data_IF_233523905157
#
_entry.id   IF_233523905157
#
_cell.length_a   1.000
_cell.length_b   1.000
_cell.length_c   1.000
_cell.angle_alpha   90.00
_cell.angle_beta   90.00
_cell.angle_gamma   90.00
#
_symmetry.space_group_name_H-M   'P 1'
#
loop_
_entity.id
_entity.type
_entity.pdbx_description
1 polymer ?
#
# COMPACT_ATOMS: atom_id res chain seq x y z
N UNK A 1 -17.54 49.19 17.42
CA UNK A 1 -17.33 47.47 16.78
C UNK A 1 -19.02 47.19 16.00
N UNK A 2 -18.71 47.66 14.43
CA UNK A 2 -20.00 46.88 13.47
C UNK A 2 -20.24 45.80 13.71
N UNK A 3 -21.32 45.56 14.60
CA UNK A 3 -21.63 43.73 13.94
C UNK A 3 -22.15 44.08 12.64
N UNK A 4 -21.77 43.71 11.45
CA UNK A 4 -22.20 43.09 10.35
C UNK A 4 -23.47 42.52 10.22
N UNK A 5 -24.63 43.15 9.90
CA UNK A 5 -26.02 42.23 9.42
C UNK A 5 -25.68 40.78 9.01
N UNK A 6 -25.81 39.97 9.41
CA UNK A 6 -26.24 38.51 8.69
C UNK A 6 -27.04 38.32 7.94
N UNK A 7 -26.62 38.83 6.75
CA UNK A 7 -28.40 38.85 5.35
C UNK A 7 -28.58 37.37 5.20
N UNK A 8 -29.73 37.51 5.46
CA UNK A 8 -30.35 35.50 5.24
C UNK A 8 -30.35 34.94 3.80
N UNK A 9 -29.88 35.69 2.76
CA UNK A 9 -29.00 35.46 1.44
C UNK A 9 -27.88 34.13 2.01
N UNK A 10 -27.30 34.32 2.91
CA UNK A 10 -26.15 33.46 3.57
C UNK A 10 -26.70 32.13 4.08
N UNK A 11 -27.79 32.24 4.26
CA UNK A 11 -28.54 30.84 5.37
C UNK A 11 -28.94 30.09 4.40
N UNK A 12 -29.22 30.35 3.13
CA UNK A 12 -29.99 29.26 2.06
C UNK A 12 -28.66 28.51 1.40
N UNK A 13 -27.92 29.31 1.10
CA UNK A 13 -26.60 28.91 0.49
C UNK A 13 -26.42 28.02 1.14
N UNK A 14 -25.45 27.80 2.44
CA UNK A 14 -24.84 27.16 3.53
C UNK A 14 -26.00 25.98 3.61
N UNK A 15 -27.35 26.14 3.82
CA UNK A 15 -28.13 24.57 3.60
C UNK A 15 -28.11 24.05 2.95
N UNK A 16 -27.87 24.37 1.35
CA UNK A 16 -27.64 23.61 -0.37
C UNK A 16 -26.58 22.86 0.52
N UNK A 17 -25.48 23.58 0.33
CA UNK A 17 -23.97 22.83 0.45
C UNK A 17 -23.81 21.96 1.24
N UNK A 18 -24.40 22.04 2.44
CA UNK A 18 -24.94 20.59 3.78
C UNK A 18 -25.36 19.98 3.30
N UNK A 19 -26.69 20.23 2.47
CA UNK A 19 -27.08 18.94 2.10
C UNK A 19 -26.33 18.57 0.78
N UNK A 20 -25.97 19.11 -0.11
CA UNK A 20 -24.90 18.09 -0.81
C UNK A 20 -24.03 17.19 -0.55
N UNK A 21 -22.83 17.75 0.46
CA UNK A 21 -21.85 17.61 0.99
C UNK A 21 -22.33 16.01 1.51
N UNK A 22 -23.15 16.01 2.69
CA UNK A 22 -24.06 14.96 3.13
C UNK A 22 -24.88 13.64 1.88
N UNK A 23 -25.28 14.15 1.20
CA UNK A 23 -25.91 13.49 -0.51
C UNK A 23 -24.22 12.48 -0.85
N UNK A 24 -23.43 13.40 -1.08
CA UNK A 24 -21.75 12.66 -1.67
C UNK A 24 -21.22 11.75 -0.77
N UNK A 25 -21.39 12.68 0.91
CA UNK A 25 -20.59 11.16 1.42
C UNK A 25 -21.31 10.17 1.32
N UNK A 26 -22.84 10.09 1.89
CA UNK A 26 -23.84 9.20 1.59
C UNK A 26 -23.16 8.14 0.80
N UNK A 27 -22.96 8.52 -0.61
CA UNK A 27 -23.33 7.93 -1.42
C UNK A 27 -21.38 6.82 -2.03
N UNK A 28 -20.50 8.38 -1.34
CA UNK A 28 -19.20 7.46 -1.21
C UNK A 28 -18.25 6.68 -0.44
N UNK A 29 -18.76 7.09 0.97
CA UNK A 29 -18.30 6.14 1.97
C UNK A 29 -18.66 4.66 1.72
N UNK A 30 -19.74 4.45 1.91
CA UNK A 30 -20.23 2.76 1.39
C UNK A 30 -19.27 2.44 0.58
N UNK A 31 -18.99 2.87 -0.80
CA UNK A 31 -18.05 2.46 -1.91
C UNK A 31 -16.83 2.27 -1.74
N UNK A 32 -16.04 3.38 -0.96
CA UNK A 32 -14.86 3.24 -0.25
C UNK A 32 -14.74 2.05 0.15
N UNK A 33 -15.30 2.21 1.97
CA UNK A 33 -15.45 1.06 2.96
C UNK A 33 -15.49 -0.69 1.72
N UNK A 34 -16.31 -0.67 1.18
CA UNK A 34 -16.85 -1.66 0.24
C UNK A 34 -15.05 -2.31 -0.40
N UNK A 35 -14.75 -1.32 -1.13
CA UNK A 35 -13.59 -1.48 -2.09
C UNK A 35 -12.57 -1.84 -1.23
N UNK A 36 -12.07 -1.42 0.15
CA UNK A 36 -11.05 -1.78 0.30
C UNK A 36 -11.50 -2.97 1.73
N UNK A 37 -12.80 -3.54 1.69
CA UNK A 37 -13.14 -4.75 2.48
C UNK A 37 -13.25 -4.48 3.68
N UNK A 38 -13.50 -2.61 4.67
CA UNK A 38 -13.27 -2.57 5.67
C UNK A 38 -14.57 -2.64 6.16
N UNK A 39 -14.67 -3.50 7.97
CA UNK A 39 -15.93 -4.12 8.13
C UNK A 39 -15.72 -3.28 9.48
N UNK A 40 -15.10 -3.02 10.74
CA UNK A 40 -15.24 -1.96 11.82
C UNK A 40 -16.20 -1.22 11.80
N UNK A 41 -17.05 -0.64 10.69
CA UNK A 41 -18.08 0.32 11.18
C UNK A 41 -19.46 -0.70 11.65
N UNK A 42 -20.17 -0.41 12.06
CA UNK A 42 -21.39 -0.60 12.46
C UNK A 42 -22.73 -0.31 12.54
N UNK A 43 -22.04 1.05 12.58
CA UNK A 43 -23.05 2.27 12.64
C UNK A 43 -22.94 3.32 11.31
N UNK A 44 -22.67 2.84 9.96
CA UNK A 44 -22.98 3.24 8.72
C UNK A 44 -23.24 5.11 9.07
N UNK A 45 -24.56 5.18 9.15
CA UNK A 45 -25.39 6.44 9.23
C UNK A 45 -24.75 7.48 9.98
N UNK A 46 -24.10 7.31 11.35
CA UNK A 46 -23.42 7.92 12.79
C UNK A 46 -21.86 8.15 11.83
N UNK A 47 -21.33 6.77 11.43
CA UNK A 47 -20.07 7.36 10.28
C UNK A 47 -19.73 8.56 9.68
N UNK A 48 -21.00 8.33 8.62
CA UNK A 48 -21.24 9.53 7.48
C UNK A 48 -21.14 10.60 8.12
N UNK A 49 -21.96 11.05 9.40
CA UNK A 49 -21.74 12.16 9.97
C UNK A 49 -20.41 13.01 10.15
N UNK A 50 -19.49 11.51 11.11
CA UNK A 50 -18.59 12.00 11.12
C UNK A 50 -17.19 12.57 10.23
N UNK A 51 -17.55 12.03 8.53
CA UNK A 51 -16.87 11.73 7.88
C UNK A 51 -17.22 13.53 7.32
N UNK A 52 -18.67 13.80 7.19
CA UNK A 52 -18.86 15.17 6.90
C UNK A 52 -18.20 15.96 7.41
N UNK A 53 -17.96 16.13 8.65
CA UNK A 53 -17.63 17.11 9.63
C UNK A 53 -16.40 17.24 9.57
N UNK A 54 -15.35 15.93 9.41
CA UNK A 54 -14.32 15.94 8.98
C UNK A 54 -13.74 17.11 7.21
N UNK A 55 -14.65 16.26 6.85
CA UNK A 55 -15.02 17.06 5.42
C UNK A 55 -15.05 18.49 5.35
N UNK A 56 -15.57 18.91 5.87
CA UNK A 56 -15.95 20.30 5.80
C UNK A 56 -15.09 20.66 6.75
N UNK A 57 -14.46 20.87 7.83
CA UNK A 57 -12.77 21.24 8.08
C UNK A 57 -12.25 21.15 7.39
N UNK A 58 -11.49 20.07 6.53
CA UNK A 58 -10.95 20.37 5.30
C UNK A 58 -11.02 21.33 4.50
N UNK A 59 -12.57 21.77 3.80
CA UNK A 59 -12.68 22.43 2.86
C UNK A 59 -12.55 23.74 3.14
N UNK A 60 -12.68 24.40 4.71
CA UNK A 60 -12.67 25.10 5.32
C UNK A 60 -10.88 25.68 5.31
N UNK A 61 -10.12 25.21 5.25
CA UNK A 61 -8.94 25.65 4.88
C UNK A 61 -8.48 26.29 3.70
N UNK A 62 -7.83 27.08 3.77
CA UNK A 62 -6.88 27.55 1.97
C UNK A 62 -6.49 27.00 1.05
N UNK A 63 -6.15 27.26 -0.57
CA UNK A 63 -7.01 26.67 -1.35
C UNK A 63 -6.13 25.63 -2.19
N UNK A 64 -5.23 24.80 -1.64
CA UNK A 64 -4.69 23.57 -1.94
C UNK A 64 -5.71 22.57 -3.06
N UNK A 65 -7.00 23.04 -2.75
CA UNK A 65 -8.14 21.75 -2.41
C UNK A 65 -7.84 20.61 -3.21
N UNK A 66 -7.64 19.55 -2.82
CA UNK A 66 -8.20 18.34 -4.15
C UNK A 66 -9.42 18.36 -4.43
N UNK A 67 -10.68 17.34 -5.27
CA UNK A 67 -11.69 17.68 -5.30
C UNK A 67 -12.34 16.85 -4.43
N UNK A 68 -13.63 17.55 -4.30
CA UNK A 68 -14.95 17.17 -3.14
C UNK A 68 -14.84 16.06 -3.31
N UNK A 69 -14.65 14.84 -3.71
CA UNK A 69 -14.70 13.38 -3.60
C UNK A 69 -13.45 13.22 -3.17
N UNK A 70 -12.43 13.47 -3.35
CA UNK A 70 -10.71 13.68 -2.52
C UNK A 70 -10.82 14.50 -1.56
N UNK A 71 -11.43 15.00 -0.59
CA UNK A 71 -11.67 15.72 0.33
C UNK A 71 -12.59 14.49 1.23
N UNK A 72 -13.76 13.94 0.94
CA UNK A 72 -14.44 13.19 1.25
C UNK A 72 -13.56 11.62 2.04
N UNK A 73 -12.92 11.26 0.75
CA UNK A 73 -11.67 10.15 0.69
C UNK A 73 -11.04 10.37 1.83
N UNK A 74 -10.32 11.58 1.92
CA UNK A 74 -9.56 11.44 2.71
C UNK A 74 -10.01 11.63 4.59
N UNK A 75 -11.29 12.20 4.39
CA UNK A 75 -11.89 12.44 5.75
C UNK A 75 -12.57 11.18 5.95
N UNK A 76 -12.78 10.30 5.50
CA UNK A 76 -13.14 8.87 5.46
C UNK A 76 -11.93 7.96 5.70
N UNK A 77 -10.69 7.72 5.30
CA UNK A 77 -9.72 7.19 5.53
C UNK A 77 -9.28 7.72 7.01
N UNK A 78 -9.23 8.92 7.32
CA UNK A 78 -8.68 9.46 8.80
C UNK A 78 -10.07 9.08 9.65
N UNK A 79 -10.99 9.29 9.48
CA UNK A 79 -12.06 8.40 10.51
C UNK A 79 -12.04 7.11 10.74
N UNK A 80 -11.87 6.50 9.70
CA UNK A 80 -11.57 4.96 9.58
C UNK A 80 -10.71 4.35 10.54
N UNK A 81 -9.41 5.24 10.62
CA UNK A 81 -8.25 5.30 11.23
C UNK A 81 -8.47 5.28 12.58
N UNK A 82 -9.31 6.42 12.83
CA UNK A 82 -9.71 6.34 14.68
C UNK A 82 -10.70 5.15 15.25
N UNK A 83 -11.37 4.45 13.97
CA UNK A 83 -11.94 3.56 14.75
C UNK A 83 -12.08 2.03 14.49
N UNK A 84 -10.68 1.98 13.68
CA UNK A 84 -9.72 0.77 13.58
C UNK A 84 -8.22 0.81 15.17
N UNK A 85 -7.92 2.38 15.20
CA UNK A 85 -7.19 2.42 16.36
C UNK A 85 -7.80 2.39 17.73
N UNK A 86 -9.13 2.20 18.08
CA UNK A 86 -9.60 2.61 18.88
C UNK A 86 -10.07 0.59 19.56
N UNK A 87 -10.54 0.60 18.12
CA UNK A 87 -11.01 -1.21 17.99
C UNK A 87 -9.80 -1.93 18.34
N UNK A 88 -8.65 -1.91 18.00
CA UNK A 88 -7.38 -2.66 18.81
C UNK A 88 -7.24 -2.39 20.13
N UNK A 89 -7.20 -1.23 20.90
CA UNK A 89 -7.54 -0.96 21.85
C UNK A 89 -8.51 -1.73 23.06
N UNK A 90 -9.14 -1.82 22.19
CA UNK A 90 -10.76 -2.31 22.63
C UNK A 90 -10.11 -3.12 23.89
N UNK A 91 -11.07 -3.85 24.52
CA UNK A 91 -11.47 -4.60 25.38
C UNK A 91 -12.05 -6.25 25.54
N UNK A 92 -12.64 -5.58 24.41
CA UNK A 92 -13.38 -6.41 23.57
C UNK A 92 -12.77 -7.74 22.90
N UNK A 93 -12.87 -9.05 22.95
CA UNK A 93 -12.27 -9.94 22.21
C UNK A 93 -12.45 -9.73 20.94
N UNK A 94 -13.77 -9.86 20.56
CA UNK A 94 -14.38 -9.77 18.93
C UNK A 94 -13.76 -8.58 18.19
N UNK A 95 -14.12 -7.17 18.69
CA UNK A 95 -13.49 -5.90 18.15
C UNK A 95 -12.39 -6.07 17.62
N UNK A 96 -11.31 -6.36 18.99
CA UNK A 96 -9.92 -6.38 18.98
C UNK A 96 -9.60 -7.17 17.74
N UNK A 97 -9.99 -8.42 17.92
CA UNK A 97 -9.67 -9.35 16.68
C UNK A 97 -10.13 -9.16 15.10
N UNK A 98 -11.03 -8.57 15.49
CA UNK A 98 -11.46 -7.87 13.50
C UNK A 98 -10.31 -6.80 13.44
N UNK A 99 -10.32 -6.35 13.94
CA UNK A 99 -9.54 -5.39 13.87
C UNK A 99 -7.84 -4.97 13.52
N UNK A 100 -7.27 -6.61 13.98
CA UNK A 100 -5.99 -7.50 14.12
C UNK A 100 -6.22 -8.12 12.33
N UNK A 101 -7.13 -8.88 12.03
CA UNK A 101 -7.68 -9.16 11.35
C UNK A 101 -7.65 -8.40 9.91
N UNK A 102 -8.16 -7.55 9.76
CA UNK A 102 -7.86 -6.49 8.83
C UNK A 102 -6.87 -5.70 8.65
N UNK A 103 -5.62 -5.74 9.47
CA UNK A 103 -4.65 -4.48 9.87
C UNK A 103 -3.54 -5.88 9.03
N UNK A 104 -3.69 -6.99 9.40
CA UNK A 104 -3.19 -7.91 8.85
C UNK A 104 -3.16 -8.49 7.54
N UNK A 105 -4.77 -7.90 6.72
CA UNK A 105 -4.96 -8.34 5.55
C UNK A 105 -4.26 -6.91 4.79
N UNK A 106 -4.44 -5.72 5.48
CA UNK A 106 -3.98 -4.24 4.68
C UNK A 106 -2.04 -4.26 4.69
N UNK A 107 -1.62 -4.83 6.08
CA UNK A 107 -0.07 -5.16 5.72
C UNK A 107 0.72 -5.39 5.17
N UNK A 108 -0.04 -7.13 5.18
CA UNK A 108 -0.03 -8.35 4.08
C UNK A 108 0.07 -7.60 3.01
N UNK A 109 -0.65 -7.44 2.19
CA UNK A 109 -0.78 -6.65 1.03
C UNK A 109 0.42 -6.02 0.38
N UNK A 110 1.20 -4.98 1.65
CA UNK A 110 2.07 -3.89 1.33
C UNK A 110 2.89 -4.75 1.25
N UNK A 111 3.21 -5.59 2.18
CA UNK A 111 4.58 -6.70 2.04
C UNK A 111 4.86 -7.69 0.74
N UNK A 112 4.06 -8.45 0.64
CA UNK A 112 3.72 -8.73 -0.80
C UNK A 112 4.11 -7.98 -2.15
N UNK A 113 3.80 -6.72 -1.73
CA UNK A 113 4.38 -6.18 -3.31
C UNK A 113 5.64 -5.92 -2.87
N UNK A 114 6.47 -5.31 -1.64
CA UNK A 114 7.76 -5.00 -1.51
C UNK A 114 8.65 -6.51 -1.42
N UNK A 115 8.14 -7.68 -1.13
CA UNK A 115 8.96 -8.73 -0.78
C UNK A 115 8.41 -10.17 -1.51
N UNK A 116 9.59 -10.37 -1.99
CA UNK A 116 8.81 -11.17 -3.96
C UNK A 116 8.81 -13.14 -2.61
N UNK A 117 9.37 -13.41 -1.71
CA UNK A 117 9.25 -14.31 -0.67
C UNK A 117 7.70 -13.83 0.22
N UNK A 118 6.98 -14.99 -0.52
CA UNK A 118 5.69 -14.94 0.69
C UNK A 118 5.71 -15.63 2.14
N UNK A 119 6.80 -16.34 2.66
CA UNK A 119 7.11 -16.62 4.02
C UNK A 119 7.89 -15.37 4.55
N UNK A 120 8.91 -14.80 3.98
CA UNK A 120 9.38 -13.75 4.38
C UNK A 120 8.36 -12.30 4.59
N UNK A 121 7.34 -12.28 3.37
CA UNK A 121 6.53 -11.37 4.07
C UNK A 121 5.64 -11.53 5.12
N UNK A 122 4.71 -13.19 5.28
CA UNK A 122 3.87 -13.01 6.47
C UNK A 122 4.43 -13.38 7.59
N UNK A 123 5.80 -13.62 7.71
CA UNK A 123 6.83 -13.09 8.93
C UNK A 123 6.89 -11.94 9.52
N UNK A 124 7.01 -10.83 8.33
CA UNK A 124 7.43 -9.15 8.51
C UNK A 124 6.49 -8.87 9.06
N UNK A 125 5.02 -9.41 8.39
CA UNK A 125 3.78 -8.71 8.74
C UNK A 125 2.98 -9.19 10.60
N UNK A 126 3.82 -10.53 10.71
CA UNK A 126 3.53 -11.06 12.30
C UNK A 126 4.06 -10.48 13.03
N UNK A 127 5.47 -10.33 13.22
CA UNK A 127 6.17 -9.57 13.66
C UNK A 127 5.73 -7.79 13.59
N UNK A 128 5.52 -6.95 12.67
CA UNK A 128 5.14 -6.15 13.01
C UNK A 128 3.52 -5.45 13.49
N UNK A 129 3.00 -6.73 13.53
CA UNK A 129 1.50 -6.52 14.43
C UNK A 129 1.93 -6.56 16.09
N UNK A 130 2.82 -7.59 15.96
CA UNK A 130 3.15 -7.90 18.01
C UNK A 130 3.84 -6.24 17.85
N UNK A 131 4.52 -5.53 17.26
CA UNK A 131 5.47 -4.24 17.45
C UNK A 131 4.64 -3.16 17.77
N UNK A 132 3.62 -3.30 16.65
CA UNK A 132 2.16 -2.44 16.75
C UNK A 132 1.43 -2.67 17.96
N UNK A 133 1.12 -3.74 18.56
CA UNK A 133 0.50 -4.35 19.94
C UNK A 133 0.94 -3.85 20.96
N UNK A 134 2.11 -3.70 20.86
CA UNK A 134 3.08 -3.48 22.31
C UNK A 134 3.20 -1.67 21.99
N UNK A 135 3.02 -1.03 20.91
CA UNK A 135 2.96 0.39 21.02
C UNK A 135 2.33 0.97 21.11
N UNK A 136 0.84 1.01 21.07
CA UNK A 136 -0.71 1.05 20.54
C UNK A 136 -0.87 2.37 21.43
N UNK A 137 -0.41 2.33 22.66
CA UNK A 137 -0.39 3.72 23.90
C UNK A 137 0.75 4.76 23.34
N UNK A 138 2.25 4.89 22.49
CA UNK A 138 2.18 5.67 22.27
C UNK A 138 2.00 6.70 20.99
N UNK A 139 1.24 6.12 20.39
CA UNK A 139 0.58 6.60 19.09
C UNK A 139 -0.59 7.97 19.53
N UNK A 140 0.19 8.71 19.31
CA UNK A 140 -0.54 10.06 19.52
C UNK A 140 -1.37 11.05 18.76
N UNK A 141 -0.84 10.16 17.15
CA UNK A 141 -2.40 10.47 16.32
C UNK A 141 -3.11 9.51 16.07
N UNK A 142 -4.77 9.07 16.42
CA UNK A 142 -4.80 8.05 16.02
C UNK A 142 -5.41 8.33 14.36
N UNK A 143 -5.81 9.33 14.14
CA UNK A 143 -5.79 10.06 12.51
C UNK A 143 -5.00 9.74 11.31
N UNK A 144 -3.63 8.98 12.12
CA UNK A 144 -2.37 8.88 11.12
C UNK A 144 -2.29 7.07 11.64
N UNK A 145 -3.00 6.25 12.15
CA UNK A 145 -2.80 4.80 12.58
C UNK A 145 -2.40 3.90 11.21
N UNK A 146 -3.01 4.03 10.21
CA UNK A 146 -2.07 2.96 9.26
C UNK A 146 -0.95 3.67 8.56
N UNK A 147 -0.70 4.83 8.04
CA UNK A 147 0.87 5.24 8.59
C UNK A 147 1.69 4.59 9.35
N UNK A 148 1.34 4.81 10.60
CA UNK A 148 2.31 4.48 11.69
C UNK A 148 2.23 2.58 11.61
N UNK A 149 1.51 1.94 11.15
CA UNK A 149 1.33 0.45 11.05
C UNK A 149 2.43 0.59 9.64
N UNK A 150 2.10 0.84 8.95
CA UNK A 150 2.62 0.86 7.58
C UNK A 150 4.27 0.65 7.60
N UNK A 151 4.70 2.32 8.36
CA UNK A 151 5.93 2.43 8.59
C UNK A 151 6.85 1.36 9.65
N UNK A 152 5.83 0.92 11.00
CA UNK A 152 6.63 -0.59 11.36
C UNK A 152 6.79 -1.61 10.89
N UNK A 153 5.61 -2.00 9.65
CA UNK A 153 6.19 -3.17 8.47
C UNK A 153 7.26 -2.72 7.86
N UNK A 154 7.51 -1.53 7.12
CA UNK A 154 8.46 -1.52 6.85
C UNK A 154 10.21 -1.43 6.91
N UNK A 155 10.30 -0.84 8.70
CA UNK A 155 11.11 -1.12 9.13
C UNK A 155 11.84 -2.81 9.49
N UNK A 156 10.41 -3.54 9.62
CA UNK A 156 10.80 -5.25 9.36
C UNK A 156 11.41 -5.54 8.52
N UNK A 157 10.27 -5.56 7.22
CA UNK A 157 10.83 -5.71 6.05
C UNK A 157 12.71 -5.28 5.94
N UNK A 158 13.25 -3.74 6.18
CA UNK A 158 14.15 -3.71 6.09
C UNK A 158 15.24 -4.12 7.31
N UNK A 159 15.01 -4.52 8.31
CA UNK A 159 16.11 -5.41 9.20
C UNK A 159 16.06 -6.50 8.74
N UNK A 160 14.83 -6.91 8.32
CA UNK A 160 14.84 -8.77 7.83
C UNK A 160 16.39 -8.72 6.63
N UNK A 161 15.83 -7.59 5.27
CA UNK A 161 16.67 -7.45 4.03
C UNK A 161 18.16 -7.56 4.56
N UNK A 162 18.04 -6.93 6.30
CA UNK A 162 19.96 -6.43 6.23
C UNK A 162 20.62 -7.61 7.20
N UNK A 163 19.79 -8.58 7.45
CA UNK A 163 20.29 -9.45 8.49
C UNK A 163 20.68 -10.56 7.25
N UNK A 164 19.59 -10.86 5.65
CA UNK A 164 19.80 -11.57 5.15
C UNK A 164 21.04 -11.53 4.66
N UNK A 165 21.61 -10.44 4.31
CA UNK A 165 22.63 -9.57 3.58
C UNK A 165 23.69 -9.94 4.93
N UNK A 166 23.83 -9.63 5.68
CA UNK A 166 24.61 -10.49 6.92
C UNK A 166 25.22 -12.10 6.70
N UNK A 167 24.61 -12.62 6.65
CA UNK A 167 24.57 -14.20 6.60
C UNK A 167 24.83 -14.77 5.23
N UNK A 168 24.39 -13.96 4.55
CA UNK A 168 25.64 -14.37 2.68
C UNK A 168 26.75 -14.01 3.44
N UNK A 169 27.19 -12.42 3.92
CA UNK A 169 28.58 -12.05 3.97
C UNK A 169 29.55 -13.13 4.69
N UNK A 170 28.46 -13.59 5.94
CA UNK A 170 29.24 -14.78 6.47
C UNK A 170 29.44 -15.69 6.52
N UNK A 171 28.73 -16.31 5.78
CA UNK A 171 29.32 -18.01 5.59
C UNK A 171 30.10 -17.52 3.82
N UNK A 172 31.33 -17.55 3.91
CA UNK A 172 32.40 -17.83 3.01
C UNK A 172 31.58 -18.61 2.29
N UNK A 173 31.16 -18.66 0.60
CA UNK A 173 31.22 -19.78 0.17
C UNK A 173 32.33 -20.56 0.26
N UNK A 174 32.19 -21.70 0.61
CA UNK A 174 32.98 -22.93 0.80
C UNK A 174 33.15 -23.33 -0.82
N UNK A 175 33.60 -22.35 -1.75
CA UNK A 175 34.27 -22.55 -2.93
C UNK A 175 35.45 -23.31 -2.71
N UNK A 176 35.75 -24.23 -3.35
CA UNK A 176 36.81 -25.03 -4.09
C UNK A 176 37.86 -25.18 -3.38
N UNK A 177 38.09 -25.60 -2.21
CA UNK A 177 38.67 -26.73 -1.98
C UNK A 177 38.25 -28.59 -1.81
N UNK A 178 37.84 -28.52 -3.41
CA UNK A 178 38.14 -30.43 -3.54
C UNK A 178 37.86 -30.11 -5.01
N UNK A 179 39.48 -30.22 -5.25
CA UNK A 179 39.62 -30.95 -6.61
C UNK A 179 40.25 -32.18 -5.89
N UNK A 180 40.04 -33.34 -6.49
CA UNK A 180 40.53 -34.61 -6.99
C UNK A 180 39.58 -35.21 -5.41
N UNK A 181 39.50 -36.68 -5.19
CA UNK A 181 39.70 -37.85 -6.19
C UNK A 181 37.71 -38.51 -6.31
N UNK A 182 38.10 -39.11 -7.37
CA UNK A 182 37.08 -40.06 -8.04
C UNK A 182 37.31 -41.26 -7.05
N UNK A 183 36.06 -41.32 -6.57
CA UNK A 183 35.80 -43.12 -6.06
C UNK A 183 34.05 -43.62 -6.51
N UNK A 184 34.40 -44.66 -6.97
CA UNK A 184 33.26 -44.81 -7.75
C UNK A 184 32.34 -45.81 -6.59
N UNK A 185 30.87 -45.32 -6.75
CA UNK A 185 29.85 -46.43 -5.90
C UNK A 185 28.85 -46.39 -6.34
N UNK A 186 28.05 -47.15 -7.01
CA UNK A 186 27.07 -47.71 -7.79
C UNK A 186 25.43 -47.02 -7.47
N UNK A 187 24.51 -46.73 -7.37
CA UNK A 187 23.13 -46.30 -7.16
C UNK A 187 22.94 -47.83 -6.36
N UNK A 188 21.98 -48.13 -5.80
CA UNK A 188 20.93 -48.31 -5.57
C UNK A 188 20.11 -47.50 -4.36
N UNK A 189 18.55 -47.81 -5.00
CA UNK A 189 17.21 -47.48 -4.15
C UNK A 189 16.96 -46.35 -3.18
N UNK A 190 15.94 -45.93 -3.40
CA UNK A 190 14.90 -45.40 -3.11
C UNK A 190 14.31 -43.83 -3.51
N UNK A 191 14.29 -43.29 -5.19
CA UNK A 191 13.39 -42.36 -5.82
C UNK A 191 12.18 -42.90 -5.72
N UNK A 192 10.95 -42.64 -4.97
CA UNK A 192 9.92 -42.58 -5.52
C UNK A 192 9.40 -41.34 -6.29
N UNK A 193 9.27 -41.67 -8.05
CA UNK A 193 8.22 -40.63 -8.75
C UNK A 193 7.61 -40.10 -8.09
N UNK A 194 7.46 -38.64 -7.65
CA UNK A 194 6.48 -37.73 -7.73
C UNK A 194 5.83 -37.44 -8.89
N UNK A 195 4.59 -38.17 -9.43
CA UNK A 195 4.32 -37.47 -10.41
C UNK A 195 3.84 -35.98 -10.20
N UNK A 196 4.78 -34.64 -10.66
CA UNK A 196 4.30 -33.88 -10.75
C UNK A 196 2.95 -33.66 -12.00
N UNK A 197 1.65 -33.61 -11.65
CA UNK A 197 0.97 -32.97 -12.97
C UNK A 197 1.05 -31.77 -13.23
N UNK A 198 1.98 -32.04 -14.69
CA UNK A 198 1.89 -31.09 -15.58
C UNK A 198 0.67 -30.54 -16.26
N UNK A 199 0.80 -29.27 -15.38
CA UNK A 199 -0.53 -28.75 -15.75
C UNK A 199 -0.20 -28.30 -17.22
N UNK A 200 -1.29 -28.29 -18.06
CA UNK A 200 -1.00 -28.21 -19.28
C UNK A 200 -1.05 -26.80 -20.20
N UNK A 201 0.53 -26.49 -20.23
CA UNK A 201 0.54 -24.86 -20.82
C UNK A 201 0.19 -24.50 -22.13
N UNK A 202 -0.75 -23.79 -21.99
CA UNK A 202 -1.74 -23.56 -23.09
C UNK A 202 -0.28 -22.99 -24.38
N UNK A 203 -0.45 -23.81 -25.05
CA UNK A 203 0.53 -23.91 -26.35
C UNK A 203 -0.06 -22.39 -27.07
N UNK A 204 0.66 -21.61 -26.74
CA UNK A 204 0.25 -20.47 -27.45
C UNK A 204 1.32 -19.36 -27.01
N UNK A 205 2.47 -19.64 -27.69
CA UNK A 205 3.56 -18.22 -27.58
C UNK A 205 2.84 -16.97 -27.85
N UNK A 206 2.48 -15.93 -27.25
CA UNK A 206 1.92 -15.06 -27.75
C UNK A 206 2.74 -14.48 -28.92
N UNK A 207 2.22 -13.98 -30.25
CA UNK A 207 2.59 -13.13 -31.24
C UNK A 207 3.30 -11.99 -30.84
N UNK A 208 4.71 -12.11 -31.72
CA UNK A 208 5.45 -10.88 -30.85
C UNK A 208 4.97 -9.39 -31.10
N UNK A 209 3.96 -9.16 -32.00
CA UNK A 209 3.07 -8.00 -32.10
C UNK A 209 2.26 -7.67 -30.97
N UNK A 210 1.59 -8.84 -30.32
CA UNK A 210 0.74 -8.59 -29.63
C UNK A 210 1.42 -7.93 -27.99
N UNK A 211 2.64 -8.51 -27.76
CA UNK A 211 3.50 -7.90 -26.93
C UNK A 211 3.75 -6.42 -27.50
N UNK A 212 4.45 -6.13 -27.85
CA UNK A 212 4.39 -4.97 -28.75
C UNK A 212 3.50 -4.26 -28.45
N UNK A 213 2.03 -4.25 -28.74
CA UNK A 213 0.62 -3.89 -28.62
C UNK A 213 0.67 -3.76 -27.18
N UNK A 214 0.62 -4.69 -26.51
CA UNK A 214 0.23 -4.89 -25.40
C UNK A 214 0.97 -3.44 -24.12
N UNK A 215 2.33 -3.75 -24.40
CA UNK A 215 3.27 -2.57 -23.81
C UNK A 215 3.44 -0.85 -24.42
N UNK A 216 2.86 -0.97 -25.32
CA UNK A 216 2.45 0.67 -25.94
C UNK A 216 1.18 1.44 -25.12
N UNK A 217 0.25 0.26 -25.18
CA UNK A 217 -0.66 0.51 -24.15
C UNK A 217 -0.99 0.80 -22.67
N UNK A 218 0.13 -0.05 -22.37
CA UNK A 218 0.53 0.35 -21.05
C UNK A 218 1.20 1.46 -20.58
N UNK A 219 1.52 1.86 -21.66
CA UNK A 219 2.58 3.59 -21.42
C UNK A 219 1.79 4.53 -21.78
N UNK A 220 0.77 4.32 -22.98
CA UNK A 220 -0.37 5.21 -22.72
C UNK A 220 -0.80 5.52 -21.38
N UNK A 221 -1.44 4.29 -21.44
CA UNK A 221 -2.51 4.31 -19.70
C UNK A 221 -1.61 5.00 -18.18
N UNK A 222 0.03 4.65 -18.61
CA UNK A 222 0.62 5.01 -17.21
C UNK A 222 0.85 7.04 -17.76
N UNK A 223 0.93 7.44 -19.26
CA UNK A 223 1.10 8.63 -19.19
C UNK A 223 -0.10 9.48 -18.90
N UNK A 224 -1.61 8.76 -18.65
CA UNK A 224 -2.13 9.37 -18.98
C UNK A 224 -2.69 9.62 -16.99
N UNK A 225 -2.32 8.74 -16.30
CA UNK A 225 -2.69 8.86 -15.02
C UNK A 225 -1.49 9.36 -14.53
N UNK A 226 -0.32 9.29 -14.34
CA UNK A 226 0.37 10.43 -13.41
C UNK A 226 0.48 11.63 -14.28
N UNK A 227 0.12 12.67 -13.68
CA UNK A 227 0.31 13.77 -14.10
C UNK A 227 2.18 14.05 -14.36
N UNK A 228 3.40 14.02 -13.71
CA UNK A 228 4.38 14.26 -13.78
C UNK A 228 5.32 13.39 -14.84
N UNK A 229 5.80 14.37 -15.71
CA UNK A 229 6.40 13.26 -16.77
C UNK A 229 7.60 12.88 -16.28
N UNK A 230 8.28 13.35 -15.30
CA UNK A 230 9.36 12.78 -14.43
C UNK A 230 9.32 11.17 -14.34
N UNK A 231 8.07 11.50 -13.22
CA UNK A 231 7.50 10.02 -12.73
C UNK A 231 7.42 8.94 -13.95
N UNK A 232 6.26 9.54 -14.66
CA UNK A 232 6.05 9.15 -15.85
C UNK A 232 7.45 7.82 -16.46
N UNK A 233 8.51 9.12 -16.69
CA UNK A 233 9.90 8.07 -17.15
C UNK A 233 10.40 7.44 -16.43
N UNK A 234 10.42 7.50 -15.23
CA UNK A 234 10.80 6.19 -13.86
C UNK A 234 10.03 5.16 -14.04
N UNK A 235 8.28 5.45 -14.24
CA UNK A 235 8.16 3.96 -14.15
C UNK A 235 8.14 3.02 -15.65
N UNK A 236 8.19 3.86 -16.52
CA UNK A 236 7.99 3.39 -18.19
C UNK A 236 9.53 2.84 -17.97
N UNK A 237 10.79 3.21 -17.45
CA UNK A 237 12.16 3.08 -17.95
C UNK A 237 12.31 2.12 -17.24
N UNK A 238 11.92 2.05 -15.73
CA UNK A 238 12.21 0.70 -14.70
C UNK A 238 11.38 -0.43 -15.28
N UNK A 239 9.93 -0.57 -15.47
CA UNK A 239 9.20 -1.33 -15.99
C UNK A 239 8.87 -1.94 -17.09
N UNK A 240 9.33 -1.03 -18.03
CA UNK A 240 8.77 -2.06 -19.48
C UNK A 240 10.07 -1.52 -20.32
N UNK A 241 10.97 -1.08 -19.51
CA UNK A 241 12.65 -0.96 -20.61
C UNK A 241 13.64 -1.38 -19.95
N UNK A 242 13.03 -2.04 -18.54
CA UNK A 242 14.17 -2.74 -17.73
C UNK A 242 15.15 -1.67 -17.37
N UNK A 243 15.58 -0.85 -17.34
CA UNK A 243 16.85 0.67 -16.92
C UNK A 243 16.69 0.42 -15.53
N UNK A 244 18.11 0.64 -15.43
CA UNK A 244 18.54 0.23 -14.08
C UNK A 244 18.37 1.64 -13.59
N UNK A 245 18.15 1.83 -12.06
CA UNK A 245 18.27 3.31 -11.60
C UNK A 245 19.48 4.33 -11.83
N UNK A 246 20.77 4.13 -11.99
CA UNK A 246 21.56 4.61 -12.49
C UNK A 246 21.39 5.24 -14.24
N UNK A 247 21.03 4.21 -14.65
CA UNK A 247 20.50 4.75 -16.44
C UNK A 247 19.59 6.01 -16.21
N UNK A 248 18.71 5.53 -15.32
CA UNK A 248 17.48 6.86 -15.51
C UNK A 248 18.00 7.90 -14.53
N UNK A 249 18.70 7.63 -13.12
CA UNK A 249 19.78 9.25 -12.92
C UNK A 249 20.35 9.86 -14.14
N UNK A 250 21.21 9.31 -15.00
CA UNK A 250 21.79 9.77 -15.82
C UNK A 250 20.87 10.45 -17.09
N UNK A 251 19.67 9.71 -17.44
CA UNK A 251 18.84 10.49 -18.77
C UNK A 251 18.15 11.11 -17.57
N UNK A 252 17.18 11.33 -16.91
CA UNK A 252 16.60 12.73 -15.87
C UNK A 252 17.78 13.62 -15.63
N UNK A 253 19.36 13.22 -15.68
CA UNK A 253 20.00 14.47 -14.86
C UNK A 253 19.29 14.48 -13.61
N UNK A 254 19.33 13.68 -12.93
CA UNK A 254 18.97 13.95 -11.26
C UNK A 254 20.05 13.12 -10.80
N UNK A 255 19.94 13.08 -9.48
CA UNK A 255 21.03 11.91 -8.14
C UNK A 255 19.55 10.97 -8.31
N UNK A 256 20.61 9.72 -8.18
CA UNK A 256 19.91 8.22 -7.89
C UNK A 256 18.98 8.25 -6.51
N UNK A 257 19.43 8.73 -5.38
CA UNK A 257 18.30 9.05 -4.51
C UNK A 257 17.05 9.74 -4.90
N UNK A 258 16.92 10.50 -5.71
CA UNK A 258 15.83 11.25 -6.64
C UNK A 258 14.65 10.52 -7.15
N UNK A 259 15.45 9.30 -7.91
CA UNK A 259 14.89 8.77 -8.82
C UNK A 259 14.37 7.61 -7.87
N UNK A 260 14.87 7.11 -6.75
CA UNK A 260 14.16 6.35 -5.46
C UNK A 260 12.94 7.16 -4.59
N UNK A 261 12.80 8.58 -4.70
CA UNK A 261 11.82 9.00 -4.30
C UNK A 261 10.75 9.09 -5.36
N UNK A 262 10.99 9.41 -6.94
CA UNK A 262 10.38 9.50 -7.75
C UNK A 262 9.14 8.35 -7.70
N UNK A 263 10.11 6.93 -7.92
CA UNK A 263 9.52 5.87 -7.81
C UNK A 263 8.17 5.26 -6.63
N UNK A 264 8.98 6.07 -5.18
CA UNK A 264 7.81 6.25 -4.42
C UNK A 264 7.01 6.73 -4.25
N UNK A 265 6.38 7.93 -4.90
CA UNK A 265 5.39 8.66 -4.61
C UNK A 265 4.30 8.58 -6.55
N UNK A 266 4.74 7.39 -7.22
CA UNK A 266 4.31 6.99 -8.21
C UNK A 266 3.08 6.00 -7.68
#
# INVERSE_FOLDING_TARGET
MVKKPITFENIEGKIVEESHLQEQCSRLVPLLLANRRWQLITDMPAFIVEVCDEARRRLDRPPEHPSPDKVIEQAAINRYNHHWYAACQSSEPLSQQLAFTELHRYLYNIARYKQADNHVAEEAVQEALINIWQSLERVNDPGAFMGYAKMVLIRELMHRATAAKKRYEREPVASDLQAGETDETPLDALSQPHEEQTVPSPEGTPSPQWEQERLAHLEDVIRRCLGSTKQQAVIIGRFLQEKTMKELAAELQVKVQHIYLLSSRA
#
